data_IF_554524808709
#
_entry.id   IF_554524808709
#
_cell.length_a   1.000
_cell.length_b   1.000
_cell.length_c   1.000
_cell.angle_alpha   90.00
_cell.angle_beta   90.00
_cell.angle_gamma   90.00
#
_symmetry.space_group_name_H-M   'P 1'
#
loop_
_entity.id
_entity.type
_entity.pdbx_description
1 polymer ?
#
# COMPACT_ATOMS: atom_id res chain seq x y z
N UNK A 1 -8.01 24.59 -15.48
CA UNK A 1 -7.77 24.64 -13.85
C UNK A 1 -7.24 23.51 -13.30
N UNK A 2 -6.28 23.71 -13.11
CA UNK A 2 -5.26 22.35 -12.60
C UNK A 2 -6.05 21.55 -11.57
N UNK A 3 -6.10 20.33 -11.91
CA UNK A 3 -6.91 19.55 -10.83
C UNK A 3 -6.01 19.31 -9.71
N UNK A 4 -6.34 20.04 -8.17
CA UNK A 4 -5.08 19.70 -7.03
C UNK A 4 -5.59 18.26 -6.44
N UNK A 5 -4.74 17.74 -6.96
CA UNK A 5 -4.30 16.74 -5.65
C UNK A 5 -4.06 17.06 -4.23
N UNK A 6 -4.64 16.45 -2.81
CA UNK A 6 -3.87 16.70 -2.02
C UNK A 6 -4.46 15.37 -1.01
N UNK A 7 -2.77 15.26 -0.61
CA UNK A 7 -3.04 13.93 0.78
C UNK A 7 -3.47 14.70 1.75
N UNK A 8 -4.50 14.18 2.60
CA UNK A 8 -5.32 14.21 3.76
C UNK A 8 -4.97 13.49 4.90
N UNK A 9 -4.55 12.31 4.41
CA UNK A 9 -4.47 11.29 5.64
C UNK A 9 -3.45 10.63 5.03
N UNK A 10 -3.09 10.28 5.99
CA UNK A 10 -1.87 8.75 5.71
C UNK A 10 -2.13 8.04 7.12
N UNK A 11 -2.25 6.88 7.10
CA UNK A 11 -1.87 5.71 8.34
C UNK A 11 -1.04 4.75 7.30
N UNK A 12 -0.51 4.15 9.27
CA UNK A 12 0.51 3.09 8.57
C UNK A 12 0.50 2.05 9.66
N UNK A 13 0.22 0.93 9.23
CA UNK A 13 0.37 0.14 9.41
C UNK A 13 1.31 -1.94 9.00
N UNK A 14 1.81 -2.10 9.92
CA UNK A 14 2.74 -3.09 9.69
C UNK A 14 2.47 -4.45 10.09
N UNK A 15 2.35 -5.48 9.30
CA UNK A 15 1.65 -6.72 8.96
C UNK A 15 2.61 -7.50 9.00
N UNK A 16 3.19 -7.80 10.32
CA UNK A 16 3.99 -9.45 10.05
C UNK A 16 3.29 -10.66 10.00
N UNK A 17 3.38 -11.17 8.31
CA UNK A 17 3.17 -12.39 8.35
C UNK A 17 1.33 -12.51 8.26
N UNK A 18 0.96 -11.73 7.36
CA UNK A 18 -0.39 -12.23 6.52
C UNK A 18 -0.17 -13.19 5.43
N UNK A 19 -1.32 -14.06 5.82
CA UNK A 19 -0.98 -15.12 4.28
C UNK A 19 -1.48 -14.83 3.24
N UNK A 20 -0.29 -14.12 2.43
CA UNK A 20 -1.48 -13.40 1.32
C UNK A 20 -0.25 -12.28 1.17
N UNK A 21 0.67 -12.11 1.76
CA UNK A 21 1.71 -10.97 1.31
C UNK A 21 2.86 -11.39 0.78
N UNK A 22 3.31 -11.28 0.37
CA UNK A 22 4.58 -11.92 -0.42
C UNK A 22 5.55 -10.88 -1.23
N UNK A 23 6.76 -10.16 -0.98
CA UNK A 23 7.58 -9.49 -1.88
C UNK A 23 8.24 -10.51 -2.86
N UNK A 24 8.05 -9.73 -3.82
CA UNK A 24 8.54 -10.72 -5.57
C UNK A 24 9.96 -10.43 -5.47
N UNK A 25 10.49 -9.52 -5.22
CA UNK A 25 11.97 -9.04 -5.12
C UNK A 25 13.16 -9.64 -3.86
N UNK A 26 12.24 -9.83 -2.46
CA UNK A 26 12.82 -10.80 -1.50
C UNK A 26 12.56 -12.02 -1.58
N UNK A 27 11.72 -12.51 -2.33
CA UNK A 27 10.91 -13.94 -1.82
C UNK A 27 10.67 -14.19 -0.86
N UNK A 28 9.99 -13.14 0.04
CA UNK A 28 9.84 -13.32 1.69
C UNK A 28 8.73 -12.68 2.21
N UNK A 29 7.83 -13.80 3.20
CA UNK A 29 6.21 -13.08 3.88
C UNK A 29 7.23 -11.87 4.34
N UNK A 30 6.85 -10.31 4.46
CA UNK A 30 6.81 -8.97 5.02
C UNK A 30 6.01 -8.39 4.39
N UNK A 31 5.81 -6.98 5.01
CA UNK A 31 5.76 -5.47 4.53
C UNK A 31 4.41 -5.32 5.02
N UNK A 32 4.49 -4.04 4.66
CA UNK A 32 3.46 -2.91 5.72
C UNK A 32 2.60 -2.28 4.14
N UNK A 33 1.47 -1.67 5.10
CA UNK A 33 0.58 -1.34 4.34
C UNK A 33 0.41 0.15 4.65
N UNK A 34 0.19 1.12 3.93
CA UNK A 34 -0.28 2.26 4.06
C UNK A 34 -1.43 2.79 2.97
N UNK A 35 -2.10 3.66 4.13
CA UNK A 35 -3.67 3.84 3.41
C UNK A 35 -3.74 4.90 3.45
N UNK A 36 -3.85 5.89 2.19
CA UNK A 36 -3.32 7.25 1.87
C UNK A 36 -4.64 7.68 1.53
N UNK A 37 -5.57 8.48 2.24
CA UNK A 37 -6.65 9.58 1.95
C UNK A 37 -6.02 10.52 0.69
N UNK A 38 -6.78 10.95 -0.53
CA UNK A 38 -6.16 11.58 -1.28
C UNK A 38 -7.36 12.46 -1.99
N UNK A 39 -7.67 13.82 -1.62
CA UNK A 39 -8.76 14.87 -1.98
C UNK A 39 -8.26 15.25 -3.03
N UNK A 40 -9.17 14.98 -4.46
CA UNK A 40 -9.02 15.41 -5.28
C UNK A 40 -10.88 16.35 -5.82
N UNK A 41 -10.42 17.57 -5.82
CA UNK A 41 -11.27 18.99 -5.71
C UNK A 41 -12.61 18.37 -4.22
N UNK A 42 -14.03 17.94 -4.74
CA UNK A 42 -14.63 17.74 -3.69
C UNK A 42 -14.79 16.11 -3.26
N UNK A 43 -14.00 15.18 -3.89
CA UNK A 43 -13.82 13.99 -3.78
C UNK A 43 -12.97 13.45 -2.89
N UNK A 44 -13.18 12.64 -2.37
CA UNK A 44 -12.23 11.87 -1.50
C UNK A 44 -11.69 10.17 -1.95
N UNK A 45 -10.54 9.68 -2.03
CA UNK A 45 -10.02 8.42 -2.76
C UNK A 45 -9.35 7.94 -1.40
N UNK A 46 -9.82 6.53 -1.20
CA UNK A 46 -8.68 5.89 0.02
C UNK A 46 -8.07 4.86 -1.19
N UNK A 47 -6.63 4.66 -0.87
CA UNK A 47 -5.25 4.28 -1.32
C UNK A 47 -4.86 3.18 -0.84
N UNK A 48 -4.66 1.99 -1.07
CA UNK A 48 -4.08 1.18 -0.13
C UNK A 48 -2.67 1.06 -1.21
N UNK A 49 -1.85 1.31 0.00
CA UNK A 49 -0.45 0.86 -0.76
C UNK A 49 0.57 -0.13 0.21
N UNK A 50 0.86 -1.25 -0.83
CA UNK A 50 1.98 -2.05 -0.34
C UNK A 50 3.29 -2.06 -0.39
N UNK A 51 4.19 -2.21 0.70
CA UNK A 51 5.46 -2.25 0.69
C UNK A 51 6.15 -3.29 1.03
N UNK A 52 7.28 -4.13 0.88
CA UNK A 52 8.29 -5.15 1.38
C UNK A 52 8.93 -4.31 2.73
N UNK A 53 9.41 -4.80 4.06
CA UNK A 53 9.95 -4.60 5.09
C UNK A 53 11.34 -3.91 4.79
N UNK A 54 11.81 -5.31 3.63
CA UNK A 54 13.46 -5.73 3.75
C UNK A 54 14.19 -4.81 2.49
N UNK A 55 13.20 -4.59 1.66
CA UNK A 55 13.76 -3.82 0.45
C UNK A 55 12.84 -2.47 0.12
N UNK A 56 11.59 -2.04 0.61
CA UNK A 56 10.99 -0.95 0.40
C UNK A 56 10.27 -1.03 -0.76
N UNK A 57 9.97 -2.04 -1.52
CA UNK A 57 9.59 -2.54 -2.49
C UNK A 57 8.30 -2.73 -2.80
N UNK A 58 7.07 -1.77 -3.69
CA UNK A 58 6.04 -1.60 -3.83
C UNK A 58 5.12 -3.01 -4.67
N UNK A 59 6.36 -3.52 -5.02
CA UNK A 59 6.22 -5.16 -5.73
C UNK A 59 5.66 -6.77 -5.10
N UNK A 60 4.56 -6.51 -4.25
CA UNK A 60 4.04 -7.22 -3.55
C UNK A 60 2.62 -7.48 -4.26
N UNK A 61 2.95 -9.42 -4.17
CA UNK A 61 1.34 -10.04 -4.96
C UNK A 61 0.97 -10.35 -3.29
N UNK A 62 -0.40 -10.27 -3.78
CA UNK A 62 -1.40 -10.83 -3.24
C UNK A 62 -1.43 -12.48 -4.18
N UNK A 63 -1.36 -13.67 -3.36
CA UNK A 63 -1.93 -14.41 -4.06
C UNK A 63 -3.35 -14.65 -4.16
N UNK A 64 -3.52 -14.28 -5.68
CA UNK A 64 -4.99 -14.96 -5.34
C UNK A 64 -5.33 -15.83 -5.48
N UNK A 65 -6.25 -15.89 -4.85
CA UNK A 65 -7.33 -17.28 -3.66
C UNK A 65 -6.87 -18.05 -4.69
N UNK A 66 -6.48 -19.17 -4.85
CA UNK A 66 -6.52 -20.13 -5.97
C UNK A 66 -8.03 -20.72 -5.72
#
# INVERSE_FOLDING_TARGET
>A
MADQHRVVGVAVEILQTEPGHWCTRCALPSGWIVWVVVRHGARMHLQEQRYCDECGSRRTVVPADG
#
